data_IF_156338547791
#
_entry.id   IF_156338547791
#
_cell.length_a   1.000
_cell.length_b   1.000
_cell.length_c   1.000
_cell.angle_alpha   90.00
_cell.angle_beta   90.00
_cell.angle_gamma   90.00
#
_symmetry.space_group_name_H-M   'P 1'
#
loop_
_entity.id
_entity.type
_entity.pdbx_description
1 polymer ?
#
# COMPACT_ATOMS: atom_id res chain seq x y z
N UNK A 1 5.35 -8.78 -3.30
CA UNK A 1 6.27 -9.02 -3.38
C UNK A 1 6.90 -7.77 -2.55
N UNK A 2 7.72 -8.36 -1.50
CA UNK A 2 8.53 -8.04 -0.31
C UNK A 2 9.89 -6.90 -1.06
N UNK A 3 9.88 -6.17 -0.56
CA UNK A 3 11.27 -5.19 -1.11
C UNK A 3 11.99 -5.79 0.26
N UNK A 4 13.27 -6.33 -0.54
CA UNK A 4 14.43 -6.48 1.20
C UNK A 4 14.74 -5.59 1.68
N UNK A 5 15.36 -5.90 3.04
CA UNK A 5 15.22 -5.03 4.17
C UNK A 5 16.85 -4.55 3.76
N UNK A 6 17.73 -4.31 3.43
CA UNK A 6 18.56 -3.00 2.91
C UNK A 6 18.41 -2.00 1.99
N UNK A 7 16.99 -2.55 1.21
CA UNK A 7 16.76 -1.35 0.30
C UNK A 7 15.66 -0.33 1.23
N UNK A 8 14.27 -1.37 2.08
CA UNK A 8 13.97 -0.89 2.91
C UNK A 8 14.79 0.28 3.76
N UNK A 9 16.22 -0.11 4.46
CA UNK A 9 17.04 0.62 4.89
C UNK A 9 17.55 1.62 4.62
N UNK A 10 17.60 1.99 3.32
CA UNK A 10 18.46 2.51 2.40
C UNK A 10 17.35 3.76 1.79
N UNK A 11 15.84 3.90 1.74
CA UNK A 11 14.75 4.63 1.65
C UNK A 11 14.42 4.97 2.76
N UNK A 12 14.87 4.30 3.86
CA UNK A 12 14.42 4.94 5.11
C UNK A 12 15.15 6.35 5.54
N UNK A 13 16.51 5.65 5.18
CA UNK A 13 18.01 7.18 4.97
C UNK A 13 17.44 7.82 4.37
N UNK A 14 16.49 8.07 3.23
CA UNK A 14 16.02 9.55 2.50
C UNK A 14 14.99 10.33 2.88
N UNK A 15 14.49 9.61 3.63
CA UNK A 15 12.91 9.86 4.23
C UNK A 15 13.30 11.19 4.37
N UNK A 16 14.13 12.00 5.63
CA UNK A 16 14.31 13.36 5.72
C UNK A 16 14.01 14.33 4.46
N UNK A 17 14.67 13.55 3.41
CA UNK A 17 14.78 14.52 2.21
C UNK A 17 12.75 14.36 1.01
N UNK A 18 12.67 13.48 1.82
CA UNK A 18 11.37 12.96 0.79
C UNK A 18 10.17 13.94 1.04
N UNK A 19 9.76 14.20 1.87
CA UNK A 19 8.89 15.66 2.16
C UNK A 19 9.17 16.61 1.51
N UNK A 20 10.43 17.16 1.43
CA UNK A 20 10.73 18.07 0.85
C UNK A 20 11.42 17.89 -0.54
N UNK A 21 11.47 16.95 -1.15
CA UNK A 21 11.54 16.79 -2.66
C UNK A 21 9.93 16.24 -3.25
N UNK A 22 9.50 17.54 -3.75
CA UNK A 22 8.57 16.82 -4.96
C UNK A 22 8.69 16.39 -5.85
N UNK A 23 9.90 15.79 -6.21
CA UNK A 23 10.14 14.98 -7.54
C UNK A 23 10.33 13.87 -7.20
N UNK A 24 10.77 13.17 -5.83
CA UNK A 24 10.40 11.88 -5.61
C UNK A 24 9.02 11.74 -5.27
N UNK A 25 8.27 12.54 -4.63
CA UNK A 25 6.81 12.51 -4.21
C UNK A 25 5.86 11.73 -5.75
N UNK A 26 6.68 13.00 -6.71
CA UNK A 26 5.76 13.16 -8.01
C UNK A 26 6.00 11.72 -8.48
N UNK A 27 7.49 11.52 -8.53
CA UNK A 27 8.05 9.85 -9.29
C UNK A 27 7.09 8.61 -8.14
N UNK A 28 7.03 8.54 -7.01
CA UNK A 28 5.70 8.01 -6.23
C UNK A 28 4.87 7.79 -6.80
N UNK A 29 4.07 8.67 -7.12
CA UNK A 29 2.66 8.74 -7.42
C UNK A 29 2.71 8.16 -8.92
N UNK A 30 3.34 8.35 -9.50
CA UNK A 30 3.55 7.85 -10.77
C UNK A 30 3.85 6.03 -11.49
N UNK A 31 4.68 6.19 -10.70
CA UNK A 31 5.08 4.20 -10.45
C UNK A 31 3.92 3.18 -10.07
N UNK A 32 3.52 4.20 -8.91
CA UNK A 32 1.82 3.49 -8.58
C UNK A 32 1.13 3.36 -9.08
N UNK A 33 0.80 4.57 -9.87
CA UNK A 33 -0.15 4.77 -11.31
C UNK A 33 0.23 3.84 -12.35
N UNK A 34 1.14 3.91 -12.96
CA UNK A 34 1.52 3.30 -13.94
C UNK A 34 2.31 2.40 -13.81
N UNK A 35 2.77 1.53 -13.21
CA UNK A 35 3.32 0.40 -12.90
C UNK A 35 2.66 -0.49 -11.41
N UNK A 36 2.54 -0.34 -9.97
CA UNK A 36 2.22 -0.74 -9.33
C UNK A 36 1.24 -1.21 -9.81
N UNK A 37 0.17 -0.37 -9.85
CA UNK A 37 -1.80 -0.55 -9.52
C UNK A 37 -1.55 -1.36 -10.98
N UNK A 38 -1.39 -1.73 -12.28
CA UNK A 38 -1.78 -2.15 -13.59
C UNK A 38 -0.92 -3.57 -13.68
N UNK A 39 0.24 -3.68 -13.27
CA UNK A 39 1.28 -4.76 -13.76
C UNK A 39 1.53 -6.03 -12.03
N UNK A 40 0.87 -5.31 -10.62
CA UNK A 40 0.88 -6.29 -9.47
C UNK A 40 -0.84 -6.40 -8.83
N UNK A 41 -0.84 -5.50 -9.16
CA UNK A 41 -2.74 -5.37 -8.63
C UNK A 41 -4.18 -5.54 -9.08
N UNK A 42 -3.92 -4.99 -10.30
CA UNK A 42 -5.51 -5.10 -11.53
C UNK A 42 -5.18 -6.82 -11.87
N UNK A 43 -4.12 -8.15 -12.38
CA UNK A 43 -4.12 -9.22 -12.37
C UNK A 43 -5.07 -9.97 -10.84
N UNK A 44 -4.38 -9.28 -10.21
CA UNK A 44 -5.16 -9.98 -8.84
C UNK A 44 -7.02 -9.82 -8.84
N UNK A 45 -7.13 -8.62 -8.88
CA UNK A 45 -8.62 -8.33 -8.77
C UNK A 45 -9.40 -9.26 -10.23
N UNK A 46 -8.81 -9.13 -11.42
CA UNK A 46 -9.25 -9.71 -12.26
C UNK A 46 -9.45 -11.24 -12.06
N UNK A 47 -8.57 -11.71 -11.57
CA UNK A 47 -8.67 -13.14 -10.68
C UNK A 47 -9.47 -13.42 -10.12
N UNK A 48 -10.07 -12.34 -9.16
CA UNK A 48 -11.22 -12.53 -8.43
C UNK A 48 -12.44 -12.10 -8.94
N UNK A 49 -12.75 -11.18 -9.64
CA UNK A 49 -13.73 -10.93 -10.61
C UNK A 49 -14.10 -12.00 -11.38
N UNK A 50 -13.22 -12.97 -12.23
CA UNK A 50 -13.36 -14.13 -12.94
C UNK A 50 -14.14 -15.59 -11.97
N UNK A 51 -12.99 -15.68 -10.70
CA UNK A 51 -14.03 -16.68 -9.84
C UNK A 51 -14.91 -16.10 -8.88
N UNK A 52 -15.70 -15.09 -8.79
CA UNK A 52 -16.78 -14.06 -8.34
C UNK A 52 -16.51 -14.22 -6.97
N UNK A 53 -15.36 -14.15 -6.63
CA UNK A 53 -14.93 -13.00 -5.44
C UNK A 53 -14.86 -11.79 -5.46
N UNK A 54 -14.69 -11.14 -6.50
CA UNK A 54 -14.54 -9.84 -6.41
C UNK A 54 -16.15 -9.32 -7.36
N UNK A 55 -16.62 -8.23 -6.94
CA UNK A 55 -17.58 -7.40 -7.50
C UNK A 55 -17.34 -5.81 -8.08
N UNK A 56 -16.98 -5.66 -9.17
CA UNK A 56 -16.35 -4.17 -9.40
C UNK A 56 -16.58 -4.27 -11.03
N UNK A 57 -17.47 -2.89 -11.45
CA UNK A 57 -17.03 -3.01 -12.51
C UNK A 57 -15.90 -1.97 -13.08
N UNK A 58 -15.22 -1.69 -12.10
CA UNK A 58 -14.35 -0.53 -12.74
C UNK A 58 -12.81 -1.32 -12.11
N UNK A 59 -12.22 -2.12 -12.60
CA UNK A 59 -11.18 -3.01 -11.65
C UNK A 59 -9.67 -2.16 -12.14
N UNK A 60 -10.09 -1.39 -13.01
CA UNK A 60 -8.68 -0.77 -13.05
C UNK A 60 -8.74 0.39 -11.96
N UNK A 61 -9.47 1.28 -12.06
CA UNK A 61 -9.97 2.53 -11.02
C UNK A 61 -9.60 1.46 -9.40
N UNK A 62 -10.22 0.23 -9.12
CA UNK A 62 -9.83 -0.38 -7.80
C UNK A 62 -8.57 -0.46 -7.85
N UNK A 63 -7.70 -1.22 -8.54
CA UNK A 63 -6.76 -1.56 -8.23
C UNK A 63 -5.72 -0.34 -7.98
N UNK A 64 -5.87 1.42 -8.43
CA UNK A 64 -5.52 2.12 -8.63
C UNK A 64 -5.64 2.84 -6.65
N UNK A 65 -6.68 2.53 -7.07
CA UNK A 65 -7.42 3.11 -4.99
C UNK A 65 -6.44 2.62 -4.13
N UNK A 66 -6.53 1.08 -4.60
CA UNK A 66 -5.66 0.26 -3.24
C UNK A 66 -4.64 0.80 -3.43
N UNK A 67 -3.71 0.68 -4.59
CA UNK A 67 -2.29 1.18 -4.14
C UNK A 67 -1.49 2.37 -3.85
N UNK A 68 -2.90 3.52 -4.34
CA UNK A 68 -2.70 4.80 -3.94
C UNK A 68 -2.68 4.53 -1.73
N UNK A 69 -3.36 4.07 -1.71
CA UNK A 69 -4.05 3.97 -0.54
C UNK A 69 -2.86 3.40 0.72
N UNK A 70 -2.23 2.13 0.00
CA UNK A 70 -1.35 1.31 0.72
C UNK A 70 -0.16 2.21 0.47
N UNK A 71 0.22 2.70 -0.68
CA UNK A 71 2.39 3.33 -0.80
C UNK A 71 1.68 5.13 -0.28
N UNK A 72 0.50 5.58 -0.51
CA UNK A 72 0.43 7.08 0.14
C UNK A 72 -0.02 7.62 1.14
N UNK A 73 -1.32 6.81 1.44
CA UNK A 73 -1.94 6.91 2.67
C UNK A 73 -1.50 6.51 3.76
N UNK A 74 -1.11 4.69 3.46
CA UNK A 74 -0.59 4.47 4.69
C UNK A 74 0.75 3.84 5.13
N UNK A 75 1.54 4.99 4.18
CA UNK A 75 2.71 5.19 3.97
C UNK A 75 3.60 5.79 5.25
N UNK A 76 4.33 5.35 5.64
CA UNK A 76 5.47 5.85 6.91
C UNK A 76 6.73 7.06 6.91
N UNK A 77 6.80 6.93 5.83
CA UNK A 77 7.62 8.11 4.91
C UNK A 77 6.68 9.30 4.27
N UNK A 78 5.38 8.94 4.60
CA UNK A 78 4.94 10.41 3.88
C UNK A 78 4.07 10.96 4.80
N UNK A 79 3.66 10.30 5.72
CA UNK A 79 2.79 10.62 7.07
C UNK A 79 3.33 10.09 7.66
N UNK A 80 4.05 10.78 9.30
CA UNK A 80 4.47 10.32 10.17
C UNK A 80 3.05 9.36 11.37
N UNK A 81 3.10 8.47 11.43
CA UNK A 81 1.52 7.80 12.26
C UNK A 81 2.33 7.60 13.53
N UNK A 82 1.44 7.18 14.70
CA UNK A 82 2.19 6.65 15.48
C UNK A 82 1.77 5.03 14.88
N UNK A 83 1.98 3.77 16.04
CA UNK A 83 1.85 2.72 15.88
C UNK A 83 0.45 2.20 15.67
N UNK A 84 -0.66 2.80 16.92
CA UNK A 84 -1.91 3.21 16.73
C UNK A 84 -2.44 3.95 16.01
N UNK A 85 -2.35 4.77 15.13
CA UNK A 85 -2.77 5.56 13.79
C UNK A 85 -2.70 4.65 12.83
N UNK A 86 -0.89 4.11 12.52
CA UNK A 86 -1.22 2.89 11.71
C UNK A 86 -2.14 1.74 11.82
N UNK A 87 -2.05 1.36 13.05
CA UNK A 87 -3.09 0.54 13.16
C UNK A 87 -4.94 0.77 12.69
N UNK A 88 -5.08 2.17 13.46
CA UNK A 88 -6.66 2.29 12.70
C UNK A 88 -6.13 2.53 11.14
N UNK A 89 -5.25 2.61 10.53
CA UNK A 89 -5.22 2.84 9.30
C UNK A 89 -5.36 1.59 8.34
N UNK A 90 -5.27 0.64 8.95
CA UNK A 90 -5.26 -0.80 8.59
C UNK A 90 -6.61 -1.58 8.50
N UNK A 91 -7.12 -1.11 9.63
CA UNK A 91 -8.89 -1.44 10.30
C UNK A 91 -9.44 -0.76 9.08
N UNK A 92 -9.37 0.65 8.98
CA UNK A 92 -10.07 1.23 7.69
C UNK A 92 -10.12 0.62 6.36
N UNK A 93 -8.40 0.27 6.04
CA UNK A 93 -8.12 -0.48 4.44
C UNK A 93 -9.07 -1.53 4.56
N UNK A 94 -8.73 -2.54 5.53
CA UNK A 94 -9.61 -3.67 5.98
C UNK A 94 -11.28 -3.17 5.04
N UNK A 95 -12.02 -2.59 6.05
CA UNK A 95 -12.96 -2.42 5.80
C UNK A 95 -13.59 -1.73 4.45
N UNK A 96 -12.82 -0.93 3.97
CA UNK A 96 -13.09 -0.70 2.58
C UNK A 96 -12.89 -1.52 1.89
N UNK A 97 -11.96 -2.54 2.09
CA UNK A 97 -11.79 -4.24 0.80
C UNK A 97 -12.88 -5.00 1.04
N UNK A 98 -13.33 -5.15 2.37
CA UNK A 98 -14.77 -5.82 2.57
C UNK A 98 -15.99 -5.29 1.48
N UNK A 99 -15.90 -3.76 1.57
CA UNK A 99 -16.61 -3.16 0.93
C UNK A 99 -17.12 -3.92 -0.35
N UNK A 100 -15.79 -3.94 -1.30
CA UNK A 100 -15.62 -3.99 -1.95
C UNK A 100 -15.50 -5.58 -2.96
N UNK A 101 -16.08 -6.59 -1.92
CA UNK A 101 -16.26 -8.23 -1.60
C UNK A 101 -14.98 -8.40 -1.93
N UNK A 102 -13.82 -7.77 -1.19
CA UNK A 102 -11.82 -8.19 -1.47
C UNK A 102 -12.10 -8.44 0.14
N UNK A 103 -12.03 -9.70 0.20
CA UNK A 103 -11.67 -10.52 1.04
C UNK A 103 -10.08 -10.82 1.03
N UNK A 104 -9.55 -10.26 0.15
CA UNK A 104 -8.10 -10.54 -0.47
C UNK A 104 -7.03 -10.34 0.81
N UNK A 105 -7.46 -9.25 1.83
CA UNK A 105 -6.54 -8.70 3.07
C UNK A 105 -6.80 -10.14 3.90
N UNK A 106 -5.29 -11.55 3.92
CA UNK A 106 -5.30 -12.40 4.31
C UNK A 106 -5.08 -11.65 5.88
N UNK A 107 -4.86 -12.34 6.92
CA UNK A 107 -3.75 -12.39 7.58
C UNK A 107 -2.08 -12.30 7.89
N UNK A 108 -2.03 -13.21 6.58
CA UNK A 108 -0.33 -12.74 6.12
C UNK A 108 -0.08 -11.75 5.81
N UNK A 109 -1.33 -11.32 4.96
CA UNK A 109 -0.79 -9.73 3.98
C UNK A 109 -0.75 -9.13 5.21
N UNK A 110 -1.83 -8.73 5.95
CA UNK A 110 -1.80 -7.76 7.42
C UNK A 110 -0.88 -8.04 8.42
N UNK A 111 -0.41 -9.11 8.37
CA UNK A 111 1.32 -9.20 9.23
C UNK A 111 2.47 -8.12 8.63
N UNK A 112 2.34 -8.84 7.22
CA UNK A 112 3.21 -8.20 6.25
C UNK A 112 3.64 -6.75 6.44
N UNK A 113 1.93 -5.91 6.43
CA UNK A 113 2.28 -4.86 6.51
C UNK A 113 2.16 -4.04 7.25
N UNK A 114 2.10 -4.62 8.61
CA UNK A 114 2.57 -4.36 10.05
C UNK A 114 3.58 -4.44 10.51
N UNK A 115 4.46 -5.35 9.63
CA UNK A 115 6.01 -6.06 9.92
C UNK A 115 6.58 -4.43 9.51
N UNK A 116 6.29 -4.27 8.47
CA UNK A 116 7.02 -3.37 7.34
C UNK A 116 6.74 -1.74 7.91
N UNK A 117 5.58 -1.60 8.55
CA UNK A 117 5.71 -0.21 9.53
C UNK A 117 6.19 -0.68 10.73
N UNK A 118 6.77 -1.39 11.35
CA UNK A 118 7.39 -1.80 12.46
C UNK A 118 8.74 -1.68 12.09
N UNK A 119 8.87 -1.71 11.36
CA UNK A 119 10.42 -1.61 10.71
C UNK A 119 10.92 -0.23 10.36
N UNK A 120 9.94 0.73 9.89
CA UNK A 120 10.01 1.87 9.85
C UNK A 120 9.87 3.01 11.21
N UNK A 121 8.75 2.12 11.75
CA UNK A 121 9.21 3.13 12.95
C UNK A 121 9.76 2.86 14.15
N UNK A 122 10.99 1.62 14.19
CA UNK A 122 11.83 1.41 15.01
C UNK A 122 13.04 2.15 14.39
N UNK A 123 12.80 2.91 13.15
CA UNK A 123 14.20 3.69 12.82
C UNK A 123 13.90 4.79 13.12
N UNK A 124 13.36 5.36 13.74
CA UNK A 124 12.39 6.81 14.35
C UNK A 124 12.92 6.54 15.42
#
# INVERSE_FOLDING_TARGET
ASISRPVQEEIFATAPNFHNNSKFLVGLLQDTMEEAAPNYILPIIEQGIEDGSIQTDYPKQLAELIMLTANVWMNPMIFEDTEEESYCKFMVFEQMMKGFGLDIIDKEMLDRLQELTSIYQKKK
#
